data_IF_020745376722
#
_entry.id   IF_020745376722
#
_cell.length_a   1.000
_cell.length_b   1.000
_cell.length_c   1.000
_cell.angle_alpha   90.00
_cell.angle_beta   90.00
_cell.angle_gamma   90.00
#
_symmetry.space_group_name_H-M   'P 1'
#
loop_
_entity.id
_entity.type
_entity.pdbx_description
1 polymer ?
#
# COMPACT_ATOMS: atom_id res chain seq x y z
N UNK A 1 18.65 10.61 -20.70
CA UNK A 1 19.35 11.09 -19.78
C UNK A 1 18.65 11.22 -17.99
N UNK A 2 18.88 10.51 -17.29
CA UNK A 2 18.33 11.16 -16.31
C UNK A 2 18.77 11.61 -15.24
N UNK A 3 18.10 12.52 -15.04
CA UNK A 3 18.58 13.73 -14.19
C UNK A 3 18.03 13.73 -12.72
N UNK A 4 18.52 14.02 -11.47
CA UNK A 4 18.71 14.27 -10.43
C UNK A 4 17.06 15.26 -10.46
N UNK A 5 16.19 14.62 -9.27
CA UNK A 5 15.42 15.32 -9.04
C UNK A 5 15.50 15.96 -7.97
N UNK A 6 15.06 17.85 -8.09
CA UNK A 6 15.31 18.79 -6.85
C UNK A 6 13.87 19.01 -5.96
N UNK A 7 14.16 17.33 -5.27
CA UNK A 7 12.66 17.58 -4.29
C UNK A 7 13.29 17.78 -2.90
N UNK A 8 13.11 18.70 -2.24
CA UNK A 8 13.73 19.04 -0.41
C UNK A 8 12.97 18.12 0.37
N UNK A 9 11.98 17.21 -0.07
CA UNK A 9 11.34 16.35 0.86
C UNK A 9 9.74 16.16 0.34
N UNK A 10 9.66 14.95 0.00
CA UNK A 10 8.56 14.12 0.04
C UNK A 10 8.85 13.00 -0.97
N UNK A 11 9.81 12.02 -0.47
CA UNK A 11 10.31 10.71 -1.01
C UNK A 11 9.07 9.37 -0.43
N UNK A 12 8.35 9.59 -0.02
CA UNK A 12 6.92 8.90 0.34
C UNK A 12 5.47 9.77 -1.03
N UNK A 13 5.24 10.58 -1.67
CA UNK A 13 4.23 10.50 -2.29
C UNK A 13 3.82 9.55 -3.70
N UNK A 14 3.02 9.45 -3.64
CA UNK A 14 2.54 8.34 -4.70
C UNK A 14 2.09 9.29 -6.19
N UNK A 15 1.86 10.26 -6.26
CA UNK A 15 1.94 11.14 -7.06
C UNK A 15 2.45 12.13 -7.25
N UNK A 16 3.12 13.22 -8.05
CA UNK A 16 3.44 14.99 -8.35
C UNK A 16 2.46 15.83 -9.02
N UNK A 17 1.51 14.94 -9.54
CA UNK A 17 0.44 15.94 -10.40
C UNK A 17 1.03 16.42 -11.54
N UNK A 18 1.88 15.53 -12.22
CA UNK A 18 3.27 16.49 -12.95
C UNK A 18 4.12 17.50 -13.02
N UNK A 19 3.90 18.11 -11.58
CA UNK A 19 5.02 19.08 -11.14
C UNK A 19 6.48 19.55 -11.21
N UNK A 20 6.76 17.95 -10.82
CA UNK A 20 8.21 17.50 -11.15
C UNK A 20 8.61 17.21 -12.61
N UNK A 21 7.70 17.20 -13.60
CA UNK A 21 8.19 16.66 -14.88
C UNK A 21 7.78 14.80 -15.22
N UNK A 22 8.41 14.03 -15.46
CA UNK A 22 8.68 12.60 -15.76
C UNK A 22 9.85 12.62 -14.46
N UNK A 23 8.74 11.28 -14.12
CA UNK A 23 9.22 10.60 -12.68
C UNK A 23 9.39 9.36 -13.07
N UNK A 24 10.70 8.47 -12.85
CA UNK A 24 11.10 7.26 -12.39
C UNK A 24 11.70 6.85 -11.55
N UNK A 25 11.12 6.70 -10.15
CA UNK A 25 11.73 6.71 -8.75
C UNK A 25 11.37 4.78 -8.64
N UNK A 26 13.07 4.28 -7.96
CA UNK A 26 12.50 3.17 -7.97
C UNK A 26 13.61 2.63 -6.36
N UNK A 27 13.12 2.14 -5.07
CA UNK A 27 13.63 1.81 -3.87
C UNK A 27 13.62 0.31 -3.55
N UNK A 28 15.04 -0.06 -3.30
CA UNK A 28 14.96 -1.37 -2.42
C UNK A 28 15.66 -1.08 -0.85
N UNK A 29 14.95 -1.80 -0.03
CA UNK A 29 15.08 -2.04 1.12
C UNK A 29 14.97 -3.16 1.83
N UNK A 30 16.04 -3.61 2.76
CA UNK A 30 15.38 -4.73 3.53
C UNK A 30 16.05 -4.51 5.09
N UNK A 31 15.34 -5.73 5.75
CA UNK A 31 16.14 -5.91 7.44
C UNK A 31 15.87 -7.15 7.76
N UNK A 32 17.05 -7.60 8.77
CA UNK A 32 17.61 -8.80 9.06
C UNK A 32 17.71 -8.65 10.72
N UNK A 33 17.49 -9.62 11.39
CA UNK A 33 16.96 -9.75 12.85
C UNK A 33 17.23 -11.16 13.20
N UNK A 34 17.95 -11.68 13.57
CA UNK A 34 18.43 -13.22 14.43
C UNK A 34 17.63 -13.11 15.66
N UNK A 35 16.66 -13.99 15.72
CA UNK A 35 15.61 -14.32 17.27
C UNK A 35 14.87 -12.70 16.69
N UNK A 36 14.34 -11.89 15.88
CA UNK A 36 13.59 -11.11 16.19
C UNK A 36 12.53 -11.26 15.53
N UNK A 37 11.85 -11.84 15.78
CA UNK A 37 10.36 -12.07 15.28
C UNK A 37 10.32 -13.69 16.60
N UNK A 38 8.62 -13.83 17.08
CA UNK A 38 8.06 -14.99 17.97
C UNK A 38 8.12 -14.33 18.97
N UNK A 39 8.27 -14.94 20.23
CA UNK A 39 8.51 -15.17 21.70
C UNK A 39 9.73 -15.11 22.16
N UNK A 40 9.93 -15.19 23.63
CA UNK A 40 11.30 -15.62 24.35
C UNK A 40 11.20 -17.22 24.18
N UNK A 41 9.73 -17.94 24.09
CA UNK A 41 10.25 -19.23 24.32
C UNK A 41 10.53 -20.03 22.81
N UNK A 42 10.12 -19.12 22.14
CA UNK A 42 9.57 -19.27 20.84
C UNK A 42 9.70 -18.65 19.48
N UNK A 43 11.60 -18.39 19.57
CA UNK A 43 11.95 -17.28 18.92
C UNK A 43 11.82 -17.67 17.24
N UNK A 44 12.10 -16.61 16.52
CA UNK A 44 12.45 -16.57 15.20
C UNK A 44 13.22 -15.87 14.48
N UNK A 45 13.83 -16.01 13.44
CA UNK A 45 14.16 -14.67 12.37
C UNK A 45 13.26 -13.85 12.17
N UNK A 46 13.36 -12.65 12.12
CA UNK A 46 12.98 -11.64 11.64
C UNK A 46 13.70 -11.33 9.95
N UNK A 47 13.32 -11.41 8.75
CA UNK A 47 13.63 -10.81 7.50
C UNK A 47 12.53 -9.74 6.98
N UNK A 48 13.36 -8.84 6.22
CA UNK A 48 11.92 -8.52 5.48
C UNK A 48 12.61 -7.93 3.86
N UNK A 49 12.22 -7.86 2.52
CA UNK A 49 12.94 -7.20 1.64
C UNK A 49 11.47 -6.40 1.23
N UNK A 50 11.69 -5.60 0.51
CA UNK A 50 10.45 -4.17 0.33
C UNK A 50 11.05 -3.96 -1.19
N UNK A 51 10.39 -3.74 -2.25
CA UNK A 51 10.77 -2.87 -3.66
C UNK A 51 9.85 -2.24 -3.62
N UNK A 52 9.84 -0.99 -4.23
CA UNK A 52 9.20 0.09 -4.69
C UNK A 52 9.34 0.41 -6.01
N UNK A 53 8.36 0.83 -6.97
CA UNK A 53 8.51 1.45 -8.38
C UNK A 53 7.35 2.90 -8.63
N UNK A 54 7.46 4.06 -8.85
CA UNK A 54 7.00 4.97 -9.16
C UNK A 54 7.38 5.47 -10.21
N UNK A 55 6.45 5.39 -11.33
CA UNK A 55 6.74 6.10 -12.72
C UNK A 55 5.25 7.68 -13.21
N UNK A 56 5.89 8.38 -13.22
CA UNK A 56 5.00 9.40 -13.35
C UNK A 56 5.24 10.42 -14.97
N UNK A 57 4.36 10.18 -16.06
CA UNK A 57 5.08 10.72 -16.94
C UNK A 57 3.71 12.08 -17.17
N UNK A 58 4.43 13.08 -17.62
CA UNK A 58 3.56 14.38 -17.86
C UNK A 58 3.23 13.71 -19.17
N UNK A 59 2.07 13.90 -20.35
CA UNK A 59 1.43 13.54 -21.60
C UNK A 59 1.48 14.92 -22.35
N UNK A 60 2.42 14.62 -23.57
CA UNK A 60 2.49 15.42 -24.45
C UNK A 60 1.16 16.58 -24.59
N UNK A 61 1.03 17.37 -25.29
CA UNK A 61 -0.31 18.35 -26.24
C UNK A 61 -1.28 18.86 -24.28
N UNK A 62 -0.77 18.96 -23.18
CA UNK A 62 -1.53 18.94 -22.33
C UNK A 62 -2.58 17.95 -21.74
N UNK A 63 -2.29 16.84 -22.02
CA UNK A 63 -2.84 15.81 -22.26
C UNK A 63 -3.05 15.02 -20.51
N UNK A 64 -2.58 15.77 -19.42
CA UNK A 64 -2.78 15.23 -18.57
C UNK A 64 -1.67 14.38 -18.01
N UNK A 65 -2.06 13.23 -16.74
CA UNK A 65 -0.61 13.01 -15.89
C UNK A 65 -0.87 11.75 -15.68
N UNK A 66 -0.18 10.48 -16.29
CA UNK A 66 -0.25 9.24 -16.09
C UNK A 66 0.74 8.79 -14.68
N UNK A 67 0.27 8.18 -13.52
CA UNK A 67 1.19 8.19 -12.75
C UNK A 67 0.91 6.85 -12.42
N UNK A 68 2.01 5.55 -12.10
CA UNK A 68 2.21 4.12 -11.75
C UNK A 68 2.86 3.67 -10.87
N UNK A 69 2.30 2.94 -10.27
CA UNK A 69 3.26 2.76 -8.79
C UNK A 69 2.70 1.26 -8.09
N UNK A 70 3.95 0.29 -8.02
CA UNK A 70 3.86 -0.64 -7.98
C UNK A 70 5.24 -1.60 -6.62
N UNK A 71 4.14 -1.97 -5.39
CA UNK A 71 5.21 -2.06 -4.68
C UNK A 71 5.45 -3.62 -4.27
N UNK A 72 6.66 -4.58 -3.86
CA UNK A 72 6.58 -6.08 -3.01
C UNK A 72 7.03 -5.77 -1.95
N UNK A 73 6.81 -6.52 -0.99
CA UNK A 73 7.17 -6.81 0.22
C UNK A 73 6.99 -7.94 0.96
N UNK A 74 8.38 -8.72 1.10
CA UNK A 74 8.34 -10.13 1.60
C UNK A 74 8.65 -10.14 2.67
N UNK A 75 8.74 -10.92 3.69
CA UNK A 75 8.56 -11.17 5.17
C UNK A 75 8.55 -12.83 5.14
N UNK A 76 9.62 -12.78 6.14
CA UNK A 76 10.29 -13.99 6.63
C UNK A 76 10.26 -14.40 8.40
N UNK A 77 9.30 -14.79 8.78
CA UNK A 77 8.98 -15.10 9.99
C UNK A 77 8.22 -16.48 10.09
N UNK A 78 9.05 -17.49 11.00
CA UNK A 78 8.26 -18.82 10.63
C UNK A 78 8.16 -19.70 11.54
N UNK A 79 8.05 -19.19 12.89
CA UNK A 79 7.68 -19.78 13.88
C UNK A 79 6.21 -19.85 14.30
N UNK A 80 5.09 -20.58 13.63
CA UNK A 80 4.03 -20.57 13.74
C UNK A 80 3.68 -21.48 15.63
N UNK A 81 4.01 -21.33 16.36
CA UNK A 81 3.67 -21.76 17.59
C UNK A 81 4.10 -20.81 18.73
N UNK A 82 5.10 -19.91 18.02
CA UNK A 82 5.08 -18.27 19.27
C UNK A 82 3.69 -18.11 18.76
N UNK A 83 2.81 -17.86 17.60
CA UNK A 83 1.46 -17.73 17.63
C UNK A 83 0.49 -17.73 19.14
N UNK A 84 1.03 -19.24 19.87
CA UNK A 84 -0.21 -19.17 20.80
C UNK A 84 0.74 -18.25 22.46
N UNK A 85 1.82 -17.94 22.40
CA UNK A 85 2.40 -17.08 23.53
C UNK A 85 2.13 -15.90 23.42
N UNK A 86 1.90 -15.66 25.11
CA UNK A 86 1.42 -13.97 25.14
C UNK A 86 1.99 -12.93 24.86
N UNK A 87 3.44 -13.34 25.07
CA UNK A 87 4.96 -11.92 24.71
C UNK A 87 5.21 -12.48 22.99
N UNK A 88 4.07 -12.96 22.89
CA UNK A 88 4.52 -12.79 20.95
C UNK A 88 5.02 -11.86 20.16
N UNK A 89 5.86 -10.99 19.55
CA UNK A 89 6.15 -10.17 18.25
C UNK A 89 5.19 -10.99 17.15
N UNK A 90 4.14 -11.17 16.82
CA UNK A 90 3.27 -12.35 16.04
C UNK A 90 3.37 -11.16 14.45
N UNK A 91 4.60 -11.62 13.90
CA UNK A 91 4.34 -11.20 12.76
C UNK A 91 4.05 -12.37 11.21
N UNK A 92 3.35 -12.37 10.58
CA UNK A 92 3.13 -13.31 9.70
C UNK A 92 4.60 -13.74 8.93
N UNK A 93 5.01 -14.92 8.60
CA UNK A 93 5.87 -14.71 7.10
C UNK A 93 5.13 -14.85 5.92
N UNK A 94 5.03 -14.37 4.64
CA UNK A 94 4.29 -14.21 3.15
C UNK A 94 5.63 -13.25 2.50
N UNK A 95 3.96 -12.92 1.31
CA UNK A 95 4.75 -12.12 0.22
C UNK A 95 3.49 -10.98 0.02
N UNK A 96 3.61 -9.78 0.54
CA UNK A 96 2.63 -8.50 0.11
C UNK A 96 2.38 -7.77 -1.43
N UNK A 97 1.80 -7.79 -2.61
CA UNK A 97 2.42 -6.39 -3.70
C UNK A 97 1.09 -5.65 -4.02
N UNK A 98 1.62 -4.58 -4.20
CA UNK A 98 0.15 -3.57 -4.30
C UNK A 98 0.73 -2.85 -5.74
N UNK A 99 -0.40 -2.57 -6.68
CA UNK A 99 -0.28 -1.78 -7.82
C UNK A 99 -1.13 -1.27 -7.77
N UNK A 100 -1.39 0.35 -8.51
CA UNK A 100 -2.18 1.31 -8.86
C UNK A 100 -1.64 2.42 -9.62
N UNK A 101 -2.69 3.11 -10.49
CA UNK A 101 -2.65 3.59 -11.99
C UNK A 101 -3.65 4.71 -11.40
N UNK A 102 -3.16 5.95 -12.00
CA UNK A 102 -3.80 7.11 -11.64
C UNK A 102 -3.65 7.99 -13.08
N UNK A 103 -4.95 8.60 -13.60
CA UNK A 103 -4.49 9.58 -14.59
C UNK A 103 -5.35 11.16 -14.18
N UNK A 104 -4.80 12.11 -13.93
CA UNK A 104 -5.37 13.32 -13.58
C UNK A 104 -5.26 13.97 -15.42
N UNK A 105 -6.57 14.43 -15.03
CA UNK A 105 -6.93 15.34 -16.06
C UNK A 105 -6.52 16.54 -16.18
N UNK A 106 -6.03 17.17 -17.88
CA UNK A 106 -5.41 18.29 -17.66
C UNK A 106 -6.87 19.36 -17.20
N UNK A 107 -8.03 19.14 -17.40
CA UNK A 107 -9.12 20.23 -17.28
C UNK A 107 -9.36 20.36 -16.12
N UNK A 108 -9.60 21.24 -15.43
CA UNK A 108 -10.32 22.31 -14.52
C UNK A 108 -11.64 22.26 -14.11
N UNK A 109 -12.15 21.70 -13.55
CA UNK A 109 -13.67 21.91 -13.31
C UNK A 109 -14.04 22.63 -12.07
N UNK A 110 -14.18 23.66 -11.74
CA UNK A 110 -14.51 24.43 -10.91
C UNK A 110 -13.43 25.43 -10.46
N UNK A 111 -12.72 24.46 -9.08
CA UNK A 111 -11.74 24.58 -8.36
C UNK A 111 -10.48 23.57 -8.23
N UNK A 112 -10.72 22.38 -9.24
CA UNK A 112 -10.15 21.20 -9.16
C UNK A 112 -10.12 20.19 -10.44
N UNK A 113 -9.26 19.27 -10.14
CA UNK A 113 -9.17 18.31 -11.54
C UNK A 113 -9.43 16.98 -10.89
N UNK A 114 -10.43 15.85 -12.00
CA UNK A 114 -10.44 14.73 -11.56
C UNK A 114 -9.16 14.32 -12.11
N UNK A 115 -9.10 13.21 -10.90
CA UNK A 115 -7.87 11.92 -11.26
C UNK A 115 -8.45 10.41 -10.60
N UNK A 116 -9.07 9.70 -11.85
CA UNK A 116 -9.90 8.89 -11.68
C UNK A 116 -8.50 7.90 -11.43
N UNK A 117 -8.41 6.42 -10.59
CA UNK A 117 -7.15 5.67 -10.35
C UNK A 117 -8.11 4.39 -10.25
N UNK A 118 -7.04 3.13 -10.21
CA UNK A 118 -7.39 1.87 -9.87
C UNK A 118 -6.37 1.03 -9.00
N UNK A 119 -6.07 0.43 -7.61
CA UNK A 119 -5.47 -0.23 -7.47
C UNK A 119 -6.30 -2.00 -6.84
N UNK A 120 -5.04 -2.51 -7.41
CA UNK A 120 -4.85 -4.09 -6.58
C UNK A 120 -4.11 -4.16 -5.21
N UNK A 121 -4.59 -4.90 -4.19
CA UNK A 121 -3.34 -5.23 -3.22
C UNK A 121 -3.76 -6.55 -2.71
N UNK A 122 -2.90 -7.19 -3.30
CA UNK A 122 -2.49 -8.91 -2.66
C UNK A 122 -1.60 -9.37 -1.37
N UNK A 123 -1.98 -10.05 -0.63
CA UNK A 123 -1.66 -10.78 0.17
C UNK A 123 -1.38 -11.93 0.31
N UNK A 124 -0.45 -13.05 0.50
CA UNK A 124 -0.35 -14.49 0.53
C UNK A 124 0.81 -14.06 1.67
N UNK A 125 -0.15 -14.79 3.14
CA UNK A 125 0.52 -15.31 4.22
C UNK A 125 0.67 -17.08 4.05
N UNK A 126 1.68 -17.17 4.49
CA UNK A 126 2.50 -18.36 3.96
C UNK A 126 1.48 -19.33 5.21
N UNK A 127 0.96 -19.12 6.45
CA UNK A 127 0.01 -19.82 7.18
C UNK A 127 -1.67 -19.14 7.09
N UNK A 128 -2.04 -18.16 6.35
CA UNK A 128 -3.04 -17.77 6.17
C UNK A 128 -3.67 -17.93 5.20
N UNK A 129 -3.10 -18.17 3.88
CA UNK A 129 -3.56 -18.01 3.18
C UNK A 129 -3.60 -16.64 1.75
N UNK A 130 -3.48 -16.64 0.79
CA UNK A 130 -3.55 -15.82 -0.52
C UNK A 130 -5.16 -14.60 0.07
N UNK A 131 -5.15 -13.23 0.13
CA UNK A 131 -6.16 -12.38 -0.08
C UNK A 131 -5.61 -11.22 -0.99
N UNK A 132 -7.01 -10.59 -1.18
CA UNK A 132 -6.77 -9.71 -2.08
C UNK A 132 -7.97 -8.46 -2.07
N UNK A 133 -7.57 -7.08 -2.36
CA UNK A 133 -8.85 -5.96 -2.87
C UNK A 133 -8.70 -5.55 -3.95
N UNK A 134 -9.56 -5.27 -4.61
CA UNK A 134 -9.55 -4.36 -5.71
C UNK A 134 -10.21 -2.73 -5.02
N UNK A 135 -9.62 -1.41 -5.59
CA UNK A 135 -10.25 -0.59 -5.37
C UNK A 135 -10.35 0.06 -6.72
N UNK A 136 -11.25 0.75 -6.80
CA UNK A 136 -11.45 1.58 -8.16
C UNK A 136 -12.29 3.49 -7.36
N UNK A 137 -11.78 4.51 -7.96
CA UNK A 137 -12.15 5.75 -7.24
C UNK A 137 -11.88 6.94 -8.10
N UNK A 138 -12.48 7.81 -7.74
CA UNK A 138 -11.84 8.96 -8.00
C UNK A 138 -11.06 9.77 -7.08
N UNK A 139 -10.54 11.21 -7.39
CA UNK A 139 -10.15 12.11 -6.49
C UNK A 139 -10.42 13.02 -7.50
N UNK A 140 -10.90 14.22 -6.87
CA UNK A 140 -11.11 15.83 -6.97
C UNK A 140 -9.95 16.39 -6.76
N UNK A 141 -8.82 16.71 -7.35
CA UNK A 141 -7.35 17.25 -6.58
C UNK A 141 -7.80 18.88 -6.70
N UNK A 142 -8.01 19.69 -5.32
CA UNK A 142 -8.29 21.18 -5.66
C UNK A 142 -6.53 21.70 -5.33
N UNK A 143 -5.97 21.41 -4.57
CA UNK A 143 -4.52 21.81 -3.73
C UNK A 143 -3.59 20.51 -3.87
N UNK A 144 -2.85 20.63 -4.91
CA UNK A 144 -1.85 19.15 -4.67
C UNK A 144 -2.22 18.09 -3.65
N UNK A 145 -1.21 18.23 -2.41
CA UNK A 145 -1.40 17.20 -1.35
C UNK A 145 -1.87 18.06 -0.17
N UNK A 146 -2.56 19.61 -0.32
CA UNK A 146 -2.70 20.52 0.38
C UNK A 146 -4.28 20.05 0.36
N UNK A 147 -5.07 19.79 -0.35
CA UNK A 147 -6.28 19.80 -0.50
C UNK A 147 -7.17 18.58 -1.58
N UNK A 148 -7.93 17.81 -0.96
CA UNK A 148 -8.39 17.08 -2.11
C UNK A 148 -9.96 16.36 -1.26
N UNK A 149 -10.51 15.76 -2.43
CA UNK A 149 -12.05 15.04 -2.24
C UNK A 149 -11.46 13.68 -2.56
N UNK A 150 -11.57 12.52 -2.33
CA UNK A 150 -11.77 10.99 -2.93
C UNK A 150 -12.75 10.16 -2.17
N UNK A 151 -13.55 9.56 -3.46
CA UNK A 151 -14.19 8.59 -3.62
C UNK A 151 -14.10 7.83 -4.09
N UNK A 152 -14.37 6.19 -3.07
CA UNK A 152 -13.53 5.25 -3.93
C UNK A 152 -14.45 3.82 -3.18
N UNK A 153 -14.76 2.99 -4.20
CA UNK A 153 -15.14 1.50 -4.05
C UNK A 153 -13.85 0.44 -3.48
N UNK A 154 -14.15 0.11 -2.52
CA UNK A 154 -13.33 -1.52 -2.46
C UNK A 154 -13.66 -2.65 -2.62
N UNK A 155 -13.80 -3.73 -2.67
CA UNK A 155 -14.42 -5.20 -2.96
C UNK A 155 -12.81 -6.11 -2.64
N UNK A 156 -13.09 -7.11 -1.66
CA UNK A 156 -12.13 -8.24 -1.62
C UNK A 156 -12.15 -8.51 -0.60
N UNK A 157 -11.43 -9.51 0.16
CA UNK A 157 -10.72 -10.76 0.95
C UNK A 157 -9.94 -10.15 2.24
N UNK A 158 -8.99 -9.11 2.25
CA UNK A 158 -8.64 -8.30 2.51
C UNK A 158 -8.91 -8.33 3.96
N UNK A 159 -10.29 -7.72 4.48
CA UNK A 159 -10.53 -7.53 5.23
C UNK A 159 -10.34 -8.88 6.29
N UNK A 160 -10.43 -8.38 7.60
CA UNK A 160 -10.61 -9.55 8.51
C UNK A 160 -11.32 -9.67 9.08
N UNK A 161 -11.91 -11.27 8.82
CA UNK A 161 -12.99 -11.14 9.85
C UNK A 161 -12.75 -10.82 11.23
N UNK A 162 -13.22 -10.82 12.52
CA UNK A 162 -12.58 -10.78 13.72
C UNK A 162 -12.38 -11.75 14.35
N UNK A 163 -11.53 -12.81 13.35
CA UNK A 163 -10.89 -14.10 14.13
C UNK A 163 -10.12 -13.75 15.14
N UNK A 164 -10.42 -14.15 16.29
CA UNK A 164 -9.22 -13.86 17.13
C UNK A 164 -8.84 -15.63 17.40
N UNK A 165 -7.31 -15.75 17.50
CA UNK A 165 -6.43 -16.61 18.03
C UNK A 165 -6.13 -16.53 19.33
N UNK A 166 -6.61 -17.58 20.25
CA UNK A 166 -6.28 -16.84 21.53
C UNK A 166 -6.89 -15.95 22.11
N UNK A 167 -7.88 -15.64 21.66
CA UNK A 167 -8.42 -13.77 22.31
C UNK A 167 -7.54 -12.81 21.98
N UNK A 168 -6.48 -12.72 20.68
CA UNK A 168 -5.77 -11.95 20.03
C UNK A 168 -6.39 -11.79 18.77
N UNK A 169 -6.90 -10.23 18.04
CA UNK A 169 -6.69 -10.11 17.04
C UNK A 169 -5.58 -10.20 15.99
N UNK A 170 -4.57 -11.09 15.54
CA UNK A 170 -4.10 -11.27 14.92
C UNK A 170 -4.16 -11.22 13.52
N UNK A 171 -4.36 -10.43 13.16
CA UNK A 171 -4.71 -10.13 11.13
C UNK A 171 -3.44 -11.05 10.56
N UNK A 172 -4.07 -12.27 9.54
CA UNK A 172 -3.07 -13.43 8.85
C UNK A 172 -2.52 -14.02 9.65
N UNK A 173 -2.87 -14.17 10.96
CA UNK A 173 -2.05 -15.32 11.59
C UNK A 173 -2.77 -16.60 11.06
N UNK A 174 -1.76 -18.26 11.59
CA UNK A 174 -2.52 -19.16 10.94
C UNK A 174 -3.85 -19.52 11.26
N UNK A 175 -4.29 -20.02 10.16
CA UNK A 175 -5.82 -20.37 9.79
C UNK A 175 -6.88 -19.41 9.77
N UNK A 176 -6.13 -18.37 9.89
CA UNK A 176 -7.17 -16.68 9.70
C UNK A 176 -7.46 -16.74 8.49
N UNK A 177 -8.68 -16.42 7.78
CA UNK A 177 -9.73 -16.05 6.68
C UNK A 177 -10.44 -14.80 6.60
N UNK A 178 -9.76 -14.20 5.43
CA UNK A 178 -10.09 -13.37 5.07
C UNK A 178 -12.20 -13.29 4.63
N UNK A 179 -12.30 -12.06 5.31
CA UNK A 179 -13.81 -11.91 4.86
C UNK A 179 -14.06 -11.46 3.60
N UNK A 180 -15.23 -11.46 3.02
CA UNK A 180 -15.26 -10.41 1.95
C UNK A 180 -15.82 -9.18 2.01
N UNK A 181 -15.65 -8.20 2.10
CA UNK A 181 -15.80 -7.03 2.55
C UNK A 181 -15.99 -6.05 1.22
N UNK A 182 -17.66 -5.34 1.12
CA UNK A 182 -17.50 -4.24 0.13
C UNK A 182 -17.85 -2.92 0.95
N UNK A 183 -17.27 -1.88 0.70
CA UNK A 183 -17.51 -0.52 0.87
C UNK A 183 -16.89 0.13 0.00
N UNK A 184 -18.26 1.81 0.31
CA UNK A 184 -18.25 2.85 -0.23
C UNK A 184 -17.87 3.62 0.41
N UNK A 185 -16.22 4.74 0.00
CA UNK A 185 -16.07 5.75 0.76
C UNK A 185 -16.01 6.73 0.39
N UNK A 186 -15.97 7.50 1.11
CA UNK A 186 -15.85 9.51 0.69
C UNK A 186 -14.97 9.83 1.99
N UNK A 187 -14.32 10.30 1.35
CA UNK A 187 -13.05 11.34 2.10
C UNK A 187 -12.51 12.46 1.82
N UNK A 188 -12.44 13.17 2.74
CA UNK A 188 -11.70 15.01 2.78
C UNK A 188 -10.44 14.78 3.25
N UNK A 189 -9.03 15.69 2.30
CA UNK A 189 -8.36 15.59 3.28
C UNK A 189 -7.84 16.83 2.72
N UNK A 190 -7.29 17.91 3.69
CA UNK A 190 -6.95 19.19 4.32
C UNK A 190 -6.00 18.78 5.48
N UNK A 191 -4.84 19.74 4.83
CA UNK A 191 -3.49 20.47 5.32
C UNK A 191 -3.13 21.97 5.20
N UNK A 192 -2.63 22.06 6.53
CA UNK A 192 -2.65 23.80 6.21
C UNK A 192 -1.36 24.16 6.61
#
# INVERSE_FOLDING_TARGET
MLNEEKNPGYYTSGTYYGTAGDILALAVGGEYQNEGAGSFANRSRYGNLTTDLLFEKVLPNDNGVVTVNAELKRYWAQNAVAFSDPDCFCTFGGTSWTGYALYLFPQEIGIGRFQPYGRYTGLNSQFGGAREEYELGTNYVISGHNARISTYWRTGTIGSSGATFNNQNLNYAPGSRGQHVDSFTVALQLQY
#
